data_IF_338535619874
#
_entry.id   IF_338535619874
#
_cell.length_a   1.000
_cell.length_b   1.000
_cell.length_c   1.000
_cell.angle_alpha   90.00
_cell.angle_beta   90.00
_cell.angle_gamma   90.00
#
_symmetry.space_group_name_H-M   'P 1'
#
loop_
_entity.id
_entity.type
_entity.pdbx_description
1 polymer ?
#
# COMPACT_ATOMS: atom_id res chain seq x y z
N UNK A 1 -11.44 -7.75 27.99
CA UNK A 1 -12.19 -7.03 26.95
C UNK A 1 -11.39 -6.30 26.17
N UNK A 2 -11.41 -5.90 25.05
CA UNK A 2 -11.34 -4.52 24.25
C UNK A 2 -12.99 -3.77 24.06
N UNK A 3 -12.46 -2.74 24.68
CA UNK A 3 -13.91 -1.71 24.57
C UNK A 3 -14.23 -2.15 23.25
N UNK A 4 -15.99 -2.14 23.46
CA UNK A 4 -16.55 -2.01 22.13
C UNK A 4 -17.14 -0.81 22.12
N UNK A 5 -17.40 -0.47 20.63
CA UNK A 5 -17.84 1.00 20.41
C UNK A 5 -19.03 1.01 20.20
N UNK A 6 -20.51 1.46 20.94
CA UNK A 6 -21.92 1.61 20.08
C UNK A 6 -22.14 3.09 19.93
N UNK A 7 -23.56 3.31 19.34
CA UNK A 7 -24.38 4.32 19.12
C UNK A 7 -23.49 5.20 18.10
N UNK A 8 -23.00 4.31 17.07
CA UNK A 8 -21.76 5.42 15.94
C UNK A 8 -22.98 5.40 14.40
N UNK A 9 -24.29 4.60 14.34
CA UNK A 9 -25.27 4.55 13.12
C UNK A 9 -25.71 5.85 12.83
N UNK A 10 -26.36 6.32 14.13
CA UNK A 10 -26.76 7.81 13.92
C UNK A 10 -25.84 8.68 13.64
N UNK A 11 -24.40 9.08 13.59
CA UNK A 11 -23.33 9.39 12.92
C UNK A 11 -23.16 9.41 11.73
N UNK A 12 -23.30 7.54 11.36
CA UNK A 12 -23.48 7.40 9.96
C UNK A 12 -24.12 8.27 8.65
N UNK A 13 -25.42 8.12 9.67
CA UNK A 13 -26.71 8.06 8.19
C UNK A 13 -26.80 10.31 8.46
N UNK A 14 -25.93 10.74 9.91
CA UNK A 14 -25.93 12.04 9.96
C UNK A 14 -26.16 13.01 8.46
N UNK A 15 -26.89 13.95 8.19
CA UNK A 15 -26.75 14.85 6.89
C UNK A 15 -25.30 15.24 6.40
N UNK A 16 -24.40 15.94 7.71
CA UNK A 16 -23.07 16.60 7.33
C UNK A 16 -22.07 15.27 7.14
N UNK A 17 -22.38 14.14 7.54
CA UNK A 17 -21.53 12.86 7.20
C UNK A 17 -21.56 12.43 6.04
N UNK A 18 -23.22 12.21 5.00
CA UNK A 18 -23.11 11.91 3.84
C UNK A 18 -23.09 12.71 2.99
N UNK A 19 -22.46 14.10 3.44
CA UNK A 19 -22.22 15.58 3.02
C UNK A 19 -20.86 14.97 2.37
N UNK A 20 -20.09 15.25 3.41
CA UNK A 20 -18.53 14.61 3.45
C UNK A 20 -18.33 12.84 2.33
N UNK A 21 -19.05 12.26 2.69
CA UNK A 21 -19.43 10.50 1.70
C UNK A 21 -19.30 11.62 0.40
N UNK A 22 -20.43 12.04 -0.11
CA UNK A 22 -20.08 12.10 -1.49
C UNK A 22 -19.71 13.22 -1.55
N UNK A 23 -18.93 14.19 -1.25
CA UNK A 23 -17.46 15.11 -1.77
C UNK A 23 -16.26 13.72 -1.72
N UNK A 24 -16.09 12.60 -1.00
CA UNK A 24 -15.23 12.11 -0.84
C UNK A 24 -15.30 10.98 -1.90
N UNK A 25 -16.80 10.12 -2.18
CA UNK A 25 -16.96 9.35 -3.07
C UNK A 25 -16.90 9.91 -4.70
N UNK A 26 -16.99 11.56 -4.89
CA UNK A 26 -16.88 11.96 -6.12
C UNK A 26 -15.31 12.36 -6.59
N UNK A 27 -14.73 12.30 -5.92
CA UNK A 27 -13.17 12.42 -5.63
C UNK A 27 -12.80 11.96 -7.33
N UNK A 28 -11.96 12.64 -8.08
CA UNK A 28 -11.62 12.57 -9.50
C UNK A 28 -12.82 11.77 -10.32
N UNK A 29 -13.98 11.72 -9.92
CA UNK A 29 -14.84 11.05 -10.89
C UNK A 29 -15.74 12.40 -11.34
N UNK A 30 -15.64 13.52 -11.14
CA UNK A 30 -16.95 14.26 -11.39
C UNK A 30 -16.90 14.87 -12.87
N UNK A 31 -15.95 15.07 -13.80
CA UNK A 31 -16.15 14.33 -15.07
C UNK A 31 -16.45 13.92 -15.97
N UNK A 32 -16.63 12.51 -15.83
CA UNK A 32 -16.90 11.67 -16.87
C UNK A 32 -18.36 10.60 -16.73
N UNK A 33 -18.70 10.69 -15.21
CA UNK A 33 -19.96 10.08 -14.31
C UNK A 33 -21.22 10.95 -14.52
N UNK A 34 -22.03 10.47 -15.06
CA UNK A 34 -23.37 11.08 -15.16
C UNK A 34 -23.88 11.33 -13.52
N UNK A 35 -24.22 10.12 -12.89
CA UNK A 35 -24.42 9.92 -11.59
C UNK A 35 -23.76 10.61 -10.48
N UNK A 36 -22.94 11.01 -10.87
CA UNK A 36 -21.65 11.62 -10.35
C UNK A 36 -22.63 13.65 -9.93
N UNK A 37 -22.15 13.65 -11.52
CA UNK A 37 -22.91 15.23 -11.69
C UNK A 37 -24.37 15.18 -11.22
N UNK A 38 -25.07 14.55 -11.25
CA UNK A 38 -26.80 14.46 -10.84
C UNK A 38 -26.54 14.72 -9.17
N UNK A 39 -25.64 14.01 -8.38
CA UNK A 39 -25.50 13.96 -6.87
C UNK A 39 -25.25 15.17 -6.38
N UNK A 40 -23.88 15.92 -7.47
CA UNK A 40 -23.57 17.20 -7.10
C UNK A 40 -24.06 18.09 -7.23
N UNK A 41 -25.15 17.96 -7.76
CA UNK A 41 -26.13 19.20 -8.88
C UNK A 41 -27.10 18.97 -7.89
N UNK A 42 -27.95 17.86 -7.53
CA UNK A 42 -28.78 17.98 -6.47
C UNK A 42 -28.61 17.24 -4.91
N UNK A 43 -27.75 18.32 -4.47
CA UNK A 43 -26.59 17.19 -3.71
C UNK A 43 -28.11 17.17 -2.31
N UNK A 44 -28.84 18.35 -1.86
CA UNK A 44 -30.10 17.54 -0.59
C UNK A 44 -30.72 16.57 -0.79
N UNK A 45 -31.23 16.26 -2.24
CA UNK A 45 -32.15 15.49 -2.73
C UNK A 45 -31.27 14.37 -2.43
N UNK A 46 -29.99 14.24 -2.73
CA UNK A 46 -29.22 13.04 -3.06
C UNK A 46 -28.54 12.55 -1.32
N UNK A 47 -28.58 13.77 -0.18
CA UNK A 47 -28.50 13.42 1.03
C UNK A 47 -29.81 12.79 1.23
N UNK A 48 -30.78 13.35 1.61
CA UNK A 48 -31.98 12.63 2.13
C UNK A 48 -32.10 11.48 1.17
N UNK A 49 -31.90 11.49 0.18
CA UNK A 49 -32.27 9.59 -0.82
C UNK A 49 -31.16 8.50 -0.19
N UNK A 50 -30.26 8.88 0.40
CA UNK A 50 -29.41 7.93 1.48
C UNK A 50 -29.52 7.85 2.32
N UNK A 51 -30.59 8.86 3.36
CA UNK A 51 -30.77 8.93 4.23
C UNK A 51 -32.02 7.38 4.51
N UNK A 52 -32.44 7.89 3.66
CA UNK A 52 -33.83 7.07 3.33
C UNK A 52 -33.31 5.64 3.08
N UNK A 53 -32.62 5.42 2.19
CA UNK A 53 -31.54 3.85 1.40
C UNK A 53 -31.12 3.24 2.92
N UNK A 54 -30.43 4.01 4.14
CA UNK A 54 -29.71 3.67 5.20
C UNK A 54 -30.83 3.01 6.25
N UNK A 55 -32.09 3.75 6.00
CA UNK A 55 -33.72 4.09 6.87
C UNK A 55 -33.10 2.69 7.93
N UNK A 56 -32.37 3.36 9.63
CA UNK A 56 -32.48 2.18 10.58
C UNK A 56 -31.39 1.14 10.56
N UNK A 57 -30.84 1.04 9.76
CA UNK A 57 -29.94 -0.35 9.47
C UNK A 57 -30.58 -1.43 8.45
N UNK A 58 -31.77 -1.06 8.03
CA UNK A 58 -31.92 -1.71 6.55
C UNK A 58 -31.60 -1.86 5.62
N UNK A 59 -30.40 -1.01 5.39
CA UNK A 59 -29.68 -1.07 3.72
C UNK A 59 -29.26 -2.43 3.36
N UNK A 60 -29.82 -2.74 2.17
CA UNK A 60 -29.94 -3.87 0.98
C UNK A 60 -28.62 -2.87 -0.37
N UNK A 61 -27.51 -3.72 0.09
CA UNK A 61 -26.64 -3.44 -1.31
C UNK A 61 -26.84 -3.00 -2.46
N UNK A 62 -27.27 -2.73 -3.14
CA UNK A 62 -27.62 -2.83 -4.78
C UNK A 62 -26.57 -3.53 -5.55
N UNK A 63 -26.51 -4.37 -6.35
CA UNK A 63 -25.45 -5.26 -7.22
C UNK A 63 -24.55 -4.29 -7.53
N UNK A 64 -23.63 -5.16 -8.41
CA UNK A 64 -22.42 -4.81 -8.35
C UNK A 64 -22.46 -4.70 -9.74
N UNK A 65 -21.51 -3.97 -10.50
CA UNK A 65 -21.23 -3.82 -11.99
C UNK A 65 -20.13 -4.66 -11.79
N UNK A 66 -19.71 -6.19 -12.74
CA UNK A 66 -17.95 -6.46 -12.83
C UNK A 66 -17.90 -6.15 -14.22
N UNK A 67 -16.28 -6.14 -14.12
CA UNK A 67 -15.61 -5.69 -14.85
C UNK A 67 -14.02 -6.51 -14.93
N UNK A 68 -13.84 -6.88 -16.10
CA UNK A 68 -11.98 -7.62 -15.88
C UNK A 68 -11.21 -6.36 -16.46
N UNK A 69 -10.42 -5.89 -15.22
CA UNK A 69 -9.01 -5.20 -15.66
C UNK A 69 -8.08 -5.63 -15.87
N UNK A 70 -6.98 -5.36 -16.16
CA UNK A 70 -4.96 -5.44 -16.64
C UNK A 70 -4.39 -4.55 -15.55
N UNK A 71 -4.02 -5.37 -14.65
CA UNK A 71 -3.59 -4.86 -13.40
C UNK A 71 -1.99 -4.03 -13.92
N UNK A 72 -1.51 -2.76 -14.07
CA UNK A 72 -0.47 -2.53 -14.04
C UNK A 72 0.54 -2.85 -15.03
N UNK A 73 1.69 -2.51 -14.70
CA UNK A 73 3.24 -3.33 -15.20
C UNK A 73 2.72 -4.82 -14.87
N UNK A 74 1.81 -5.45 -14.34
CA UNK A 74 2.15 -7.14 -14.04
C UNK A 74 1.01 -6.96 -15.59
N UNK A 75 -0.05 -6.78 -16.25
CA UNK A 75 -0.89 -6.83 -16.91
C UNK A 75 -1.55 -8.76 -16.37
N UNK A 76 -1.72 -9.08 -15.09
CA UNK A 76 -2.73 -9.83 -14.40
C UNK A 76 -3.98 -9.61 -14.08
N UNK A 77 -4.55 -10.14 -14.89
CA UNK A 77 -6.11 -10.06 -15.14
C UNK A 77 -6.49 -10.27 -13.68
N UNK A 78 -7.36 -8.99 -13.46
CA UNK A 78 -8.54 -8.77 -11.71
C UNK A 78 -10.42 -8.96 -12.64
N UNK A 79 -10.61 -9.77 -11.93
CA UNK A 79 -12.01 -9.10 -11.88
C UNK A 79 -12.26 -8.47 -10.44
N UNK A 80 -13.09 -7.42 -10.96
CA UNK A 80 -13.48 -6.07 -9.86
C UNK A 80 -14.95 -6.04 -10.26
N UNK A 81 -15.29 -5.63 -8.93
CA UNK A 81 -16.78 -5.93 -8.46
C UNK A 81 -16.83 -4.39 -8.43
N UNK A 82 -17.56 -3.22 -9.32
CA UNK A 82 -17.60 -2.19 -8.88
C UNK A 82 -18.69 -1.58 -8.47
N UNK A 83 -19.18 -0.69 -7.05
CA UNK A 83 -20.60 -0.65 -6.95
C UNK A 83 -20.88 0.48 -7.39
N UNK A 84 -22.30 0.88 -7.78
CA UNK A 84 -22.90 2.01 -8.02
C UNK A 84 -22.66 3.32 -7.24
N UNK A 85 -22.52 4.56 -8.08
CA UNK A 85 -21.95 5.74 -7.22
C UNK A 85 -23.38 5.30 -6.14
N UNK A 86 -24.09 5.56 -5.66
CA UNK A 86 -24.84 5.20 -4.56
C UNK A 86 -24.41 4.79 -3.68
N UNK A 87 -23.94 3.15 -3.43
CA UNK A 87 -23.55 2.00 -3.03
C UNK A 87 -21.97 2.89 -2.40
N UNK A 88 -21.39 3.36 -3.46
CA UNK A 88 -19.90 4.19 -2.63
C UNK A 88 -20.28 5.32 -1.57
N UNK A 89 -21.34 6.11 -2.15
CA UNK A 89 -21.77 7.18 -1.04
C UNK A 89 -21.82 6.80 0.30
N UNK A 90 -22.64 5.30 0.48
CA UNK A 90 -22.97 4.73 1.67
C UNK A 90 -21.72 3.96 2.23
N UNK A 91 -20.97 3.35 1.47
CA UNK A 91 -19.27 2.65 2.01
C UNK A 91 -18.65 4.14 2.44
N UNK A 92 -18.66 4.98 1.80
CA UNK A 92 -17.98 6.36 2.85
C UNK A 92 -18.46 6.99 3.71
N UNK A 93 -19.44 6.75 3.61
CA UNK A 93 -20.38 7.27 4.84
C UNK A 93 -19.97 6.31 6.37
N UNK A 94 -20.35 4.81 6.20
CA UNK A 94 -20.03 3.87 6.99
C UNK A 94 -18.28 4.48 7.68
N UNK A 95 -17.35 4.14 6.27
CA UNK A 95 -15.82 4.29 6.66
C UNK A 95 -15.57 5.47 6.98
N UNK A 96 -15.99 6.55 6.91
CA UNK A 96 -15.54 7.79 7.32
C UNK A 96 -15.83 7.74 9.44
N UNK A 97 -16.68 7.02 9.84
CA UNK A 97 -17.08 6.73 11.04
C UNK A 97 -15.94 5.29 11.74
N UNK A 98 -15.72 4.76 11.19
CA UNK A 98 -15.38 3.31 11.41
C UNK A 98 -13.84 3.18 11.49
N UNK A 99 -13.50 4.31 10.35
CA UNK A 99 -11.63 4.13 9.94
C UNK A 99 -10.92 4.36 11.07
N UNK A 100 -11.29 5.38 12.01
CA UNK A 100 -10.49 5.74 13.29
C UNK A 100 -10.93 4.54 14.28
N UNK A 101 -11.76 3.56 14.46
CA UNK A 101 -11.70 2.35 15.55
C UNK A 101 -10.55 1.46 14.70
N UNK A 102 -10.81 1.13 13.43
CA UNK A 102 -9.72 0.05 12.58
C UNK A 102 -8.50 0.52 13.12
N UNK A 103 -8.10 2.29 12.93
CA UNK A 103 -7.11 2.40 13.24
C UNK A 103 -6.01 2.32 14.39
N UNK A 104 -6.70 2.44 15.44
CA UNK A 104 -6.29 1.95 16.63
C UNK A 104 -5.94 0.56 17.28
N UNK A 105 -5.83 -0.08 16.35
CA UNK A 105 -5.28 -1.45 16.20
C UNK A 105 -4.41 -1.50 15.22
N UNK A 106 -3.89 -0.44 14.66
CA UNK A 106 -3.41 -0.91 13.19
C UNK A 106 -1.69 -0.90 13.98
N UNK A 107 -0.98 -1.79 12.81
CA UNK A 107 0.27 -2.11 12.73
C UNK A 107 1.48 -1.15 12.40
N UNK A 108 2.37 -0.14 12.84
CA UNK A 108 2.79 0.49 12.58
C UNK A 108 3.76 0.64 10.67
N UNK A 109 3.80 -0.66 10.77
CA UNK A 109 4.23 -0.52 9.24
C UNK A 109 3.44 -1.40 8.85
N UNK A 110 2.32 -1.35 8.83
CA UNK A 110 0.92 -1.77 7.54
C UNK A 110 1.21 -0.28 7.18
N UNK A 111 1.22 -0.80 5.93
CA UNK A 111 1.41 0.53 4.98
C UNK A 111 0.51 0.46 3.64
N UNK A 112 -0.25 -0.71 3.48
CA UNK A 112 -1.23 -0.70 2.14
C UNK A 112 -1.96 -0.14 2.60
N UNK A 113 -2.60 0.98 1.80
CA UNK A 113 -3.35 1.48 1.17
C UNK A 113 -4.44 2.55 2.93
N UNK A 114 -3.15 2.55 3.87
CA UNK A 114 -3.44 3.47 5.18
C UNK A 114 -3.50 5.18 4.38
N UNK A 115 -4.05 5.77 4.98
CA UNK A 115 -3.70 7.27 5.16
C UNK A 115 -2.48 8.06 6.22
N UNK A 116 -1.62 8.70 4.96
CA UNK A 116 -0.16 8.76 5.67
C UNK A 116 0.72 8.16 5.50
N UNK A 117 0.77 6.35 5.14
CA UNK A 117 1.77 5.59 4.59
C UNK A 117 1.62 5.30 3.37
N UNK A 118 2.47 4.00 2.83
CA UNK A 118 1.96 4.21 1.14
C UNK A 118 3.57 3.14 1.16
N UNK A 119 3.61 2.43 -0.32
CA UNK A 119 4.65 1.83 -0.32
C UNK A 119 6.20 2.86 -0.36
N UNK A 120 6.13 3.93 -0.71
CA UNK A 120 7.83 4.80 -0.44
C UNK A 120 8.06 4.68 1.40
N UNK A 121 7.05 4.48 1.99
CA UNK A 121 7.12 4.35 3.44
C UNK A 121 7.36 3.17 3.78
N UNK A 122 6.84 2.24 3.54
CA UNK A 122 7.68 0.68 3.50
C UNK A 122 8.81 0.36 2.98
N UNK A 123 8.67 0.98 1.72
CA UNK A 123 10.27 0.48 1.34
C UNK A 123 11.17 1.08 2.02
N UNK A 124 11.56 2.55 2.50
CA UNK A 124 12.54 3.14 3.56
C UNK A 124 12.25 2.41 4.82
N UNK A 125 11.43 2.29 5.29
CA UNK A 125 11.69 1.12 6.55
C UNK A 125 12.58 -0.49 6.41
N UNK A 126 12.06 -0.99 5.52
CA UNK A 126 12.91 -2.08 4.84
C UNK A 126 14.38 -1.64 4.39
N UNK A 127 14.62 -0.84 3.75
CA UNK A 127 15.93 -0.33 3.20
C UNK A 127 16.91 -0.07 4.59
N UNK A 128 15.71 0.73 5.61
CA UNK A 128 16.91 1.29 7.05
C UNK A 128 17.17 0.06 7.87
N UNK A 129 16.41 -0.74 7.95
CA UNK A 129 16.41 -2.19 8.42
C UNK A 129 17.58 -3.08 8.06
N UNK A 130 17.52 -3.24 6.94
CA UNK A 130 18.42 -3.59 6.17
C UNK A 130 20.11 -3.12 6.41
N UNK A 131 20.31 -2.10 6.49
CA UNK A 131 21.22 -1.11 6.39
C UNK A 131 21.97 -0.65 7.32
N UNK A 132 21.04 -0.84 8.60
CA UNK A 132 21.28 -0.08 9.99
C UNK A 132 21.61 -1.26 10.59
N UNK A 133 20.74 -2.70 10.69
CA UNK A 133 21.17 -3.96 11.62
C UNK A 133 20.94 -5.32 10.17
N UNK A 134 22.13 -5.25 9.64
CA UNK A 134 22.52 -6.44 8.87
C UNK A 134 22.57 -8.31 9.82
N UNK A 135 22.83 -8.09 11.12
CA UNK A 135 22.67 -9.48 12.20
C UNK A 135 21.27 -9.17 12.10
N UNK A 136 20.47 -8.38 12.42
CA UNK A 136 18.86 -8.27 12.95
C UNK A 136 18.16 -8.86 11.65
N UNK A 137 18.41 -8.64 10.30
CA UNK A 137 17.85 -8.76 9.15
C UNK A 137 18.40 -9.99 8.33
N UNK A 138 19.17 -10.66 8.36
CA UNK A 138 20.07 -11.55 7.82
C UNK A 138 19.41 -12.81 7.60
N UNK A 139 18.08 -13.06 8.09
CA UNK A 139 17.39 -14.01 7.01
C UNK A 139 15.65 -13.11 7.31
N UNK A 140 15.48 -13.69 5.73
CA UNK A 140 14.06 -13.11 4.99
C UNK A 140 13.17 -14.59 5.28
N UNK A 141 12.26 -14.17 5.76
CA UNK A 141 10.64 -14.45 5.58
C UNK A 141 10.20 -14.31 4.50
N UNK A 142 9.85 -15.03 3.58
CA UNK A 142 8.36 -14.06 2.79
C UNK A 142 7.66 -15.51 2.40
N UNK A 143 6.00 -15.21 3.06
CA UNK A 143 5.11 -15.18 2.87
C UNK A 143 3.95 -15.16 2.00
N UNK A 144 3.02 -15.62 0.67
CA UNK A 144 2.26 -14.80 -0.19
C UNK A 144 0.65 -15.99 -0.10
N UNK A 145 -0.13 -14.35 0.39
CA UNK A 145 -1.27 -15.46 0.31
C UNK A 145 -2.42 -15.41 -1.26
N UNK A 146 -2.53 -16.46 -1.14
CA UNK A 146 -3.14 -16.96 -2.82
C UNK A 146 -4.36 -15.66 -2.67
N UNK A 147 -4.54 -15.12 -4.37
CA UNK A 147 -5.97 -14.36 -4.03
C UNK A 147 -6.78 -13.83 -2.78
N UNK A 148 -5.77 -13.00 -2.39
CA UNK A 148 -6.21 -12.37 -1.20
C UNK A 148 -7.17 -12.08 -0.85
N UNK A 149 -7.86 -10.88 -1.25
CA UNK A 149 -9.63 -10.64 -1.35
C UNK A 149 -10.66 -11.53 -1.69
N UNK A 150 -10.31 -12.13 -2.84
CA UNK A 150 -11.29 -13.62 -2.83
C UNK A 150 -11.31 -14.45 -1.33
N UNK A 151 -10.00 -14.73 -0.46
CA UNK A 151 -9.58 -15.92 -0.11
C UNK A 151 -9.98 -15.18 1.48
N UNK A 152 -10.96 -14.28 1.56
CA UNK A 152 -10.99 -13.39 2.90
C UNK A 152 -12.42 -14.03 3.20
N UNK A 153 -12.95 -14.77 4.52
CA UNK A 153 -13.85 -15.48 4.79
C UNK A 153 -15.17 -14.41 5.50
N UNK A 154 -15.83 -14.08 4.86
CA UNK A 154 -16.86 -13.41 5.03
C UNK A 154 -17.62 -13.75 7.08
N UNK A 155 -17.64 -14.66 7.17
CA UNK A 155 -17.79 -14.78 8.84
C UNK A 155 -16.60 -14.49 9.33
N UNK A 156 -15.47 -14.51 9.64
CA UNK A 156 -14.41 -14.36 10.64
C UNK A 156 -13.89 -12.39 10.43
N UNK A 157 -14.43 -11.94 9.21
CA UNK A 157 -14.51 -10.83 8.97
C UNK A 157 -15.59 -10.05 9.99
N UNK A 158 -16.72 -10.50 10.17
CA UNK A 158 -17.83 -9.80 10.42
C UNK A 158 -17.83 -10.26 11.77
N UNK A 159 -17.33 -11.35 12.50
CA UNK A 159 -16.62 -11.42 14.20
C UNK A 159 -16.04 -10.49 14.35
N UNK A 160 -14.62 -10.23 13.76
CA UNK A 160 -13.91 -9.53 13.91
C UNK A 160 -14.21 -8.06 13.91
N UNK A 161 -15.51 -7.86 13.53
CA UNK A 161 -15.91 -6.43 13.56
C UNK A 161 -17.12 -6.61 14.89
N UNK A 162 -17.81 -7.63 15.44
CA UNK A 162 -18.68 -7.48 16.67
C UNK A 162 -17.29 -7.51 17.87
N UNK A 163 -16.65 -7.51 17.70
CA UNK A 163 -15.09 -7.57 18.64
C UNK A 163 -15.27 -6.08 19.27
N UNK A 164 -14.97 -5.34 18.02
CA UNK A 164 -14.93 -3.81 18.30
C UNK A 164 -16.73 -3.32 18.37
N UNK A 165 -17.17 -3.19 17.78
CA UNK A 165 -18.08 -2.68 17.46
C UNK A 165 -19.27 -3.77 18.33
N UNK A 166 -20.34 -3.01 18.79
CA UNK A 166 -21.46 -3.60 20.19
C UNK A 166 -23.02 -2.48 19.14
N UNK A 167 -23.07 -1.80 18.07
CA UNK A 167 -24.08 -1.35 17.75
C UNK A 167 -24.80 -1.86 16.61
N UNK A 168 -26.21 -2.23 16.83
CA UNK A 168 -26.54 -3.63 15.87
C UNK A 168 -27.08 -3.18 14.48
N UNK A 169 -27.07 -1.70 14.21
CA UNK A 169 -27.63 -1.09 12.86
C UNK A 169 -26.66 -0.88 11.74
N UNK A 170 -25.14 -1.01 12.98
CA UNK A 170 -24.03 -0.75 12.26
C UNK A 170 -23.36 -1.63 11.63
N UNK A 171 -23.66 -2.83 12.79
CA UNK A 171 -23.09 -4.46 12.15
C UNK A 171 -24.21 -4.84 11.15
N UNK A 172 -25.24 -4.40 11.06
CA UNK A 172 -26.30 -4.95 9.88
C UNK A 172 -25.47 -4.49 8.33
N UNK A 173 -25.37 -3.04 8.58
CA UNK A 173 -24.90 -2.41 7.18
C UNK A 173 -23.63 -3.30 7.21
N UNK A 174 -22.73 -3.48 7.85
CA UNK A 174 -21.47 -4.02 7.70
C UNK A 174 -21.31 -5.36 6.97
N UNK A 175 -22.10 -6.33 7.42
CA UNK A 175 -22.67 -7.64 6.86
C UNK A 175 -23.60 -7.54 5.82
N UNK A 176 -24.09 -6.30 5.56
CA UNK A 176 -24.56 -6.26 3.71
C UNK A 176 -23.87 -5.81 3.34
N UNK A 177 -22.98 -5.40 3.29
CA UNK A 177 -21.82 -5.09 2.29
C UNK A 177 -20.90 -5.93 2.18
N UNK A 178 -20.58 -6.73 3.02
CA UNK A 178 -19.33 -7.98 3.17
C UNK A 178 -20.71 -9.09 2.14
N UNK A 179 -21.80 -9.12 2.67
CA UNK A 179 -22.71 -10.23 1.95
C UNK A 179 -23.00 -10.01 0.47
N UNK A 180 -23.38 -8.64 -0.04
CA UNK A 180 -23.35 -8.24 -1.61
C UNK A 180 -22.31 -8.65 -2.23
N UNK A 181 -20.90 -8.83 -1.64
CA UNK A 181 -19.57 -9.34 -2.34
C UNK A 181 -19.21 -10.50 -2.34
N UNK A 182 -20.07 -11.53 -1.22
CA UNK A 182 -19.13 -12.83 -1.39
C UNK A 182 -18.08 -12.67 -0.44
N UNK A 183 -17.83 -11.63 0.33
CA UNK A 183 -17.04 -11.46 0.96
C UNK A 183 -15.79 -10.17 0.97
N UNK A 184 -15.01 -10.01 0.23
CA UNK A 184 -14.05 -8.68 0.20
C UNK A 184 -13.78 -8.63 -1.44
N UNK A 185 -14.56 -7.54 -2.58
CA UNK A 185 -14.37 -7.54 -3.67
C UNK A 185 -12.86 -6.56 -3.74
N UNK A 186 -12.57 -6.61 -4.92
CA UNK A 186 -11.78 -5.41 -5.36
C UNK A 186 -12.34 -4.68 -5.88
N UNK A 187 -11.86 -3.01 -5.92
CA UNK A 187 -12.56 -1.81 -6.29
C UNK A 187 -12.99 -0.66 -5.39
N UNK A 188 -13.65 -1.21 -4.25
CA UNK A 188 -13.99 -0.60 -3.27
C UNK A 188 -13.28 0.03 -2.49
N UNK A 189 -13.64 1.34 -1.70
CA UNK A 189 -12.98 2.04 -0.49
C UNK A 189 -13.00 1.41 0.59
N UNK A 190 -14.31 0.58 1.06
CA UNK A 190 -13.92 -0.19 2.12
C UNK A 190 -13.65 -1.48 2.33
N UNK A 191 -13.37 -2.28 0.97
CA UNK A 191 -12.63 -3.16 0.44
C UNK A 191 -11.53 -3.36 1.19
N UNK A 192 -10.55 -2.32 1.00
CA UNK A 192 -8.74 -1.99 1.09
C UNK A 192 -8.85 -1.80 3.05
N UNK A 193 -9.99 -1.12 3.65
CA UNK A 193 -9.93 -1.45 5.18
C UNK A 193 -10.19 -2.65 5.31
N UNK A 194 -11.17 -3.57 4.98
CA UNK A 194 -11.27 -4.46 5.42
C UNK A 194 -10.71 -5.69 5.37
N UNK A 195 -9.71 -5.60 4.24
CA UNK A 195 -8.73 -6.22 4.12
C UNK A 195 -7.76 -6.23 5.09
N UNK A 196 -7.24 -4.80 5.57
CA UNK A 196 -6.53 -4.57 6.40
C UNK A 196 -6.68 -4.91 7.93
N UNK A 197 -7.88 -4.73 8.03
CA UNK A 197 -8.56 -5.09 9.35
C UNK A 197 -8.47 -6.68 9.64
N UNK A 198 -9.12 -7.11 8.46
CA UNK A 198 -8.78 -9.05 8.49
C UNK A 198 -7.63 -9.74 8.83
N UNK A 199 -6.71 -8.77 8.78
CA UNK A 199 -5.19 -9.28 8.92
C UNK A 199 -4.38 -8.33 10.01
N UNK A 200 -5.06 -7.38 10.61
CA UNK A 200 -4.84 -7.05 11.63
C UNK A 200 -4.38 -7.98 13.21
N UNK A 201 -5.41 -8.90 13.36
CA UNK A 201 -5.10 -10.13 13.98
C UNK A 201 -3.26 -10.87 13.84
N UNK A 202 -3.12 -10.96 12.95
CA UNK A 202 -1.78 -11.61 12.21
C UNK A 202 -0.97 -10.59 12.49
N UNK A 203 -0.76 -9.06 12.10
CA UNK A 203 0.32 -8.38 12.75
C UNK A 203 0.19 -8.58 14.29
N UNK A 204 -0.67 -8.27 15.53
CA UNK A 204 -0.54 -9.01 16.64
C UNK A 204 0.05 -9.68 16.89
N UNK A 205 -0.26 -11.02 16.21
CA UNK A 205 0.40 -12.38 16.69
C UNK A 205 1.82 -12.95 15.96
N UNK A 206 2.12 -11.89 14.82
CA UNK A 206 3.62 -11.59 15.32
C UNK A 206 4.58 -10.76 16.12
N UNK A 207 4.11 -9.99 16.33
CA UNK A 207 4.73 -9.41 17.17
C UNK A 207 4.52 -9.46 18.78
N UNK A 208 3.70 -10.25 18.48
CA UNK A 208 3.40 -10.84 20.34
C UNK A 208 3.32 -12.07 21.05
N UNK A 209 3.14 -12.92 19.93
CA UNK A 209 3.16 -14.63 20.07
C UNK A 209 4.12 -15.19 19.40
N UNK A 210 5.05 -14.82 18.64
CA UNK A 210 5.74 -15.31 17.98
C UNK A 210 7.46 -14.67 18.72
N UNK A 211 7.44 -14.93 19.89
CA UNK A 211 8.58 -15.29 21.22
C UNK A 211 9.10 -16.61 21.42
N UNK A 212 10.47 -16.71 21.57
CA UNK A 212 11.14 -18.08 22.09
C UNK A 212 11.87 -17.09 23.29
N UNK A 213 11.76 -18.39 24.42
CA UNK A 213 13.11 -18.18 25.59
C UNK A 213 14.00 -18.37 25.47
N UNK A 214 15.34 -17.10 25.58
CA UNK A 214 16.83 -17.12 25.50
C UNK A 214 17.44 -16.93 26.96
N UNK A 215 18.61 -17.72 27.59
CA UNK A 215 19.03 -17.41 28.70
C UNK A 215 20.15 -16.54 28.31
N UNK A 216 20.30 -15.66 29.18
CA UNK A 216 21.31 -14.28 28.68
C UNK A 216 22.45 -14.79 29.46
N UNK A 217 23.61 -15.20 28.41
CA UNK A 217 25.09 -15.40 29.01
C UNK A 217 25.18 -14.48 30.28
N UNK A 218 24.75 -12.98 30.62
CA UNK A 218 25.75 -12.39 31.28
C UNK A 218 25.16 -13.01 33.15
N UNK A 219 23.98 -13.74 33.30
CA UNK A 219 23.05 -14.01 34.11
C UNK A 219 22.57 -15.23 34.39
N UNK A 220 22.54 -15.74 33.34
CA UNK A 220 21.47 -16.71 33.40
C UNK A 220 19.95 -16.37 33.15
N UNK A 221 19.55 -15.03 33.28
CA UNK A 221 18.10 -14.56 33.59
C UNK A 221 17.41 -15.33 31.87
N UNK A 222 16.68 -15.92 31.99
CA UNK A 222 15.32 -15.84 31.28
C UNK A 222 14.59 -15.02 30.51
N UNK A 223 14.70 -14.84 29.32
CA UNK A 223 14.21 -13.39 28.53
C UNK A 223 13.35 -13.99 27.22
N UNK A 224 12.34 -13.86 26.90
CA UNK A 224 11.42 -13.69 25.69
C UNK A 224 11.83 -13.04 24.84
N UNK A 225 12.07 -13.55 23.72
CA UNK A 225 13.44 -12.56 22.54
C UNK A 225 12.06 -12.73 21.03
N UNK A 226 12.18 -11.91 20.49
CA UNK A 226 11.04 -11.95 19.50
C UNK A 226 12.06 -12.77 18.06
N UNK A 227 11.36 -13.87 17.73
CA UNK A 227 11.57 -14.55 17.08
C UNK A 227 11.54 -13.70 15.37
N UNK A 228 10.48 -12.51 15.31
CA UNK A 228 10.81 -11.97 13.95
C UNK A 228 10.76 -10.69 14.34
N UNK A 229 12.43 -10.31 14.50
CA UNK A 229 12.80 -8.65 14.87
C UNK A 229 12.47 -7.56 14.02
N UNK A 230 11.98 -7.48 12.53
CA UNK A 230 11.51 -6.87 12.01
C UNK A 230 10.05 -7.03 10.81
N UNK A 231 8.90 -6.45 10.77
CA UNK A 231 8.43 -7.16 10.47
C UNK A 231 7.35 -6.02 9.14
N UNK A 232 7.18 -6.10 7.63
CA UNK A 232 6.45 -4.84 7.26
C UNK A 232 5.41 -6.02 6.23
N UNK A 233 4.16 -5.02 6.27
CA UNK A 233 2.71 -5.30 5.38
C UNK A 233 2.28 -4.04 4.58
N UNK A 234 2.47 -4.83 3.42
CA UNK A 234 1.60 -3.98 2.69
C UNK A 234 0.47 -4.61 1.95
N UNK A 235 -0.21 -4.78 2.38
CA UNK A 235 -1.61 -5.35 1.50
C UNK A 235 -1.70 -6.77 2.49
N UNK A 236 -1.50 -7.60 1.22
CA UNK A 236 -1.13 -9.17 1.57
C UNK A 236 0.80 -9.33 1.71
N UNK A 237 1.48 -8.57 0.88
CA UNK A 237 2.47 -8.75 1.12
C UNK A 237 3.50 -8.64 2.10
N UNK A 238 3.95 -9.89 2.63
CA UNK A 238 4.06 -9.62 4.07
C UNK A 238 6.24 -10.04 3.69
N UNK A 239 6.87 -8.71 4.70
CA UNK A 239 8.64 -9.18 4.61
C UNK A 239 8.78 -9.13 6.17
N UNK A 240 9.16 -10.38 6.71
CA UNK A 240 9.78 -10.57 7.82
C UNK A 240 11.05 -10.66 8.30
N UNK A 241 11.91 -10.18 9.32
CA UNK A 241 13.01 -10.58 9.27
C UNK A 241 13.54 -10.97 10.22
N UNK A 242 14.46 -12.13 10.87
CA UNK A 242 15.47 -11.93 11.65
C UNK A 242 16.84 -12.55 11.79
N UNK A 243 17.12 -12.54 13.25
CA UNK A 243 18.54 -12.86 13.39
C UNK A 243 19.18 -14.81 13.11
N UNK A 244 18.19 -15.73 13.51
CA UNK A 244 18.48 -16.85 13.24
C UNK A 244 17.18 -17.52 12.78
N UNK A 245 17.49 -18.42 11.43
CA UNK A 245 17.15 -19.65 10.81
C UNK A 245 16.27 -20.32 11.42
N UNK A 246 16.54 -20.93 12.07
CA UNK A 246 15.43 -22.14 12.76
C UNK A 246 14.53 -21.46 13.36
N UNK A 247 14.75 -20.23 14.32
CA UNK A 247 14.19 -19.38 14.84
C UNK A 247 12.62 -19.04 13.86
N UNK A 248 13.23 -18.18 12.97
CA UNK A 248 12.32 -17.34 11.65
C UNK A 248 11.60 -18.76 10.56
N UNK A 249 12.24 -19.90 10.72
CA UNK A 249 11.48 -21.03 9.98
C UNK A 249 10.30 -21.50 11.27
N UNK A 250 10.91 -21.67 12.13
CA UNK A 250 9.60 -22.02 13.48
C UNK A 250 8.49 -20.67 13.19
N UNK A 251 8.74 -19.97 13.41
CA UNK A 251 7.83 -18.36 13.41
C UNK A 251 7.06 -18.33 12.05
N UNK A 252 7.78 -18.90 11.40
CA UNK A 252 6.78 -18.60 9.50
C UNK A 252 5.85 -20.65 9.93
N UNK A 253 6.23 -21.13 10.61
CA UNK A 253 5.41 -22.23 10.60
C UNK A 253 4.02 -22.16 11.07
N UNK A 254 4.17 -21.19 12.42
CA UNK A 254 3.11 -20.89 13.26
C UNK A 254 2.10 -19.79 12.85
N UNK A 255 3.17 -18.90 11.89
CA UNK A 255 2.18 -18.15 11.44
C UNK A 255 1.38 -18.35 10.12
N UNK A 256 2.13 -19.45 9.84
CA UNK A 256 1.49 -20.01 8.61
C UNK A 256 -0.13 -21.02 8.93
N UNK A 257 0.24 -21.51 9.98
CA UNK A 257 -1.17 -22.51 10.67
C UNK A 257 -2.05 -21.63 11.18
N UNK A 258 -1.55 -20.03 11.51
CA UNK A 258 -2.61 -19.06 12.08
C UNK A 258 -3.06 -18.73 11.26
N UNK A 259 -2.57 -18.66 10.00
CA UNK A 259 -3.21 -17.48 8.76
C UNK A 259 -3.90 -18.84 8.09
N UNK A 260 -4.26 -19.95 8.13
CA UNK A 260 -4.99 -20.95 7.30
C UNK A 260 -5.64 -21.60 8.47
N UNK A 261 -5.77 -21.72 9.66
CA UNK A 261 -6.84 -22.23 10.73
C UNK A 261 -7.79 -21.30 11.31
N UNK A 262 -7.01 -20.07 11.66
CA UNK A 262 -7.68 -18.64 12.24
C UNK A 262 -8.37 -18.11 11.41
N UNK A 263 -7.82 -17.44 10.15
CA UNK A 263 -7.87 -16.88 9.53
C UNK A 263 -8.39 -17.25 8.13
N UNK A 264 -8.66 -18.30 8.25
CA UNK A 264 -9.13 -19.17 6.83
C UNK A 264 -8.47 -19.07 5.73
N UNK A 265 -7.21 -18.22 5.47
CA UNK A 265 -6.76 -17.91 4.30
C UNK A 265 -5.82 -19.01 3.49
N UNK A 266 -5.94 -19.10 2.23
CA UNK A 266 -5.51 -19.76 1.57
C UNK A 266 -3.87 -19.25 1.28
N UNK A 267 -3.19 -19.87 2.15
CA UNK A 267 -1.23 -19.04 2.17
C UNK A 267 -1.15 -20.63 1.01
N UNK A 268 0.51 -19.71 -0.08
CA UNK A 268 1.10 -20.70 -0.40
C UNK A 268 1.66 -21.54 -0.03
N UNK A 269 2.23 -22.98 -0.13
CA UNK A 269 3.26 -23.50 0.31
C UNK A 269 4.65 -23.68 0.27
N UNK A 270 4.63 -22.54 -0.72
CA UNK A 270 6.33 -21.94 -1.39
C UNK A 270 6.77 -21.19 -0.31
N UNK A 271 6.36 -20.80 0.93
CA UNK A 271 6.66 -19.97 1.45
C UNK A 271 8.12 -20.17 2.20
N UNK A 272 9.05 -19.24 2.35
CA UNK A 272 10.39 -19.84 2.35
C UNK A 272 11.23 -18.94 3.79
N UNK A 273 12.27 -19.38 4.19
CA UNK A 273 13.68 -18.63 4.78
C UNK A 273 14.61 -18.41 4.12
N UNK A 274 14.69 -17.14 3.84
CA UNK A 274 16.46 -17.65 2.85
C UNK A 274 17.44 -16.67 4.27
N UNK A 275 18.54 -16.70 3.43
CA UNK A 275 19.87 -15.83 4.37
C UNK A 275 19.36 -14.56 3.50
N UNK A 276 19.49 -13.46 3.39
CA UNK A 276 19.90 -11.77 2.95
C UNK A 276 21.01 -11.84 2.42
N UNK A 277 20.67 -11.57 1.06
CA UNK A 277 22.47 -11.22 0.06
C UNK A 277 23.53 -10.59 1.27
N UNK A 278 24.55 -11.77 1.50
CA UNK A 278 25.71 -11.23 1.93
C UNK A 278 26.98 -11.55 1.04
N UNK A 279 28.29 -10.35 1.26
CA UNK A 279 29.54 -10.90 0.46
C UNK A 279 30.17 -11.43 1.27
N UNK A 280 31.00 -13.21 1.21
CA UNK A 280 31.62 -13.76 1.90
C UNK A 280 33.37 -14.13 1.11
N UNK A 281 33.76 -14.65 1.66
CA UNK A 281 35.24 -15.02 1.16
C UNK A 281 35.23 -16.74 1.62
N UNK A 282 35.78 -16.92 0.28
CA UNK A 282 36.04 -18.56 0.56
C UNK A 282 37.41 -18.80 0.98
N UNK A 283 37.28 -19.25 2.58
CA UNK A 283 38.42 -19.94 3.39
C UNK A 283 39.35 -20.63 3.10
N UNK A 284 39.07 -21.82 2.28
CA UNK A 284 39.76 -22.94 2.10
C UNK A 284 39.59 -23.23 0.49
N UNK A 285 40.33 -24.42 0.30
CA UNK A 285 40.29 -24.69 -1.45
C UNK A 285 40.63 -23.91 -2.49
N UNK A 286 40.51 -24.63 -3.30
CA UNK A 286 41.18 -23.50 -4.67
C UNK A 286 40.76 -22.19 -4.81
N UNK A 287 39.40 -21.82 -4.25
CA UNK A 287 39.23 -20.71 -4.60
C UNK A 287 39.30 -19.94 -2.92
N UNK A 288 40.32 -20.17 -2.17
CA UNK A 288 40.75 -19.88 -1.28
C UNK A 288 40.92 -18.12 -1.36
N UNK A 289 40.33 -16.83 -0.97
CA UNK A 289 40.51 -15.44 -0.89
C UNK A 289 39.14 -15.13 -1.82
N UNK A 290 39.01 -15.63 -3.08
CA UNK A 290 37.95 -15.28 -3.71
C UNK A 290 36.62 -15.23 -3.16
N UNK A 291 36.07 -13.68 -3.38
CA UNK A 291 34.95 -13.12 -2.81
C UNK A 291 33.45 -13.90 -3.96
N UNK A 292 32.50 -14.22 -3.07
CA UNK A 292 31.42 -14.30 -3.35
C UNK A 292 30.15 -14.12 -2.75
N UNK A 293 28.80 -13.78 -3.34
CA UNK A 293 27.51 -13.49 -2.98
C UNK A 293 27.00 -14.37 -2.61
N UNK A 294 26.72 -14.60 -1.30
CA UNK A 294 25.31 -15.76 -0.54
C UNK A 294 23.98 -15.35 -0.54
N UNK A 295 23.27 -15.94 -0.50
CA UNK A 295 21.70 -15.31 -0.13
C UNK A 295 21.18 -14.77 -1.29
N UNK A 296 20.15 -14.56 -1.25
CA UNK A 296 19.58 -13.77 -2.44
C UNK A 296 19.06 -12.14 -1.93
N UNK A 297 18.42 -11.26 -2.70
CA UNK A 297 17.99 -10.21 -2.56
C UNK A 297 16.82 -9.96 -2.40
N UNK A 298 15.93 -9.49 -1.01
CA UNK A 298 14.74 -9.27 -0.36
C UNK A 298 13.80 -8.19 -1.79
N UNK A 299 13.25 -9.41 -2.77
CA UNK A 299 12.12 -9.34 -3.52
C UNK A 299 10.89 -8.32 -2.23
N UNK A 300 10.61 -7.08 -2.67
CA UNK A 300 9.21 -6.31 -2.21
C UNK A 300 8.98 -4.96 -3.16
N UNK A 301 7.52 -5.00 -2.89
CA UNK A 301 7.46 -3.80 -3.37
C UNK A 301 8.09 -3.18 -5.17
N UNK A 302 8.38 -4.06 -5.78
CA UNK A 302 8.69 -3.76 -6.45
C UNK A 302 10.46 -3.53 -7.03
N UNK A 303 11.12 -3.51 -5.90
CA UNK A 303 12.80 -3.46 -5.85
C UNK A 303 12.88 -4.68 -5.02
N UNK A 304 14.80 -5.07 -5.00
CA UNK A 304 14.93 -6.39 -4.99
C UNK A 304 15.84 -5.07 -3.65
N UNK A 305 16.11 -5.75 -3.03
CA UNK A 305 16.62 -4.98 -1.63
C UNK A 305 17.61 -6.09 -0.72
N UNK A 306 19.20 -5.69 -0.25
CA UNK A 306 20.52 -6.58 0.19
C UNK A 306 20.61 -4.88 1.64
N UNK A 307 21.66 -5.48 2.16
CA UNK A 307 22.14 -4.20 2.93
C UNK A 307 22.96 -3.73 2.69
N UNK A 308 23.00 -3.84 1.41
CA UNK A 308 24.18 -2.43 0.26
C UNK A 308 23.21 -1.70 -0.47
N UNK A 309 22.40 -1.97 -1.30
CA UNK A 309 21.81 -1.61 -2.52
C UNK A 309 20.43 -1.90 -2.37
N UNK A 310 19.62 -0.97 -3.18
CA UNK A 310 18.15 -1.60 -3.54
C UNK A 310 17.95 -1.02 -5.03
N UNK A 311 17.68 -1.90 -5.79
CA UNK A 311 17.51 -1.94 -7.04
C UNK A 311 16.07 -2.31 -7.59
N UNK A 312 15.80 -1.98 -8.50
CA UNK A 312 14.48 -2.38 -9.23
C UNK A 312 13.92 -3.32 -9.77
N UNK A 313 13.36 -4.09 -9.64
CA UNK A 313 13.18 -5.38 -10.15
C UNK A 313 13.45 -6.10 -11.65
N UNK A 314 14.27 -6.88 -12.08
CA UNK A 314 14.17 -7.04 -13.52
C UNK A 314 13.39 -7.17 -14.30
N UNK A 315 12.11 -7.59 -13.89
CA UNK A 315 11.14 -7.34 -14.52
C UNK A 315 10.61 -6.00 -15.14
N UNK A 316 10.46 -5.33 -13.97
CA UNK A 316 9.95 -3.71 -14.11
C UNK A 316 11.36 -2.93 -15.47
N UNK A 317 12.66 -3.48 -14.72
CA UNK A 317 13.72 -3.09 -15.41
C UNK A 317 13.19 -3.19 -17.42
N UNK A 318 13.40 -4.52 -17.32
CA UNK A 318 12.90 -5.18 -18.89
C UNK A 318 11.98 -4.63 -19.47
N UNK A 319 10.44 -4.06 -18.81
CA UNK A 319 9.31 -3.41 -19.50
C UNK A 319 9.89 -1.51 -19.40
N UNK A 320 10.12 -1.01 -18.92
CA UNK A 320 10.58 -0.07 -18.56
C UNK A 320 11.82 0.45 -20.19
N UNK A 321 12.80 -0.33 -20.27
CA UNK A 321 13.56 -0.24 -21.56
C UNK A 321 13.13 -1.17 -22.56
N UNK A 322 11.70 -1.80 -22.53
CA UNK A 322 11.15 -1.86 -23.95
C UNK A 322 10.29 -0.68 -24.70
N UNK A 323 9.28 0.07 -23.32
CA UNK A 323 8.72 0.92 -23.38
C UNK A 323 9.54 2.12 -23.85
N UNK A 324 10.53 2.79 -23.39
CA UNK A 324 11.26 3.29 -23.69
C UNK A 324 11.63 3.37 -25.62
N UNK A 325 12.15 2.18 -25.59
CA UNK A 325 12.24 1.90 -27.35
C UNK A 325 11.07 1.69 -28.15
N UNK A 326 10.11 1.52 -27.63
CA UNK A 326 8.83 1.93 -28.50
C UNK A 326 8.32 3.33 -28.55
N UNK A 327 8.59 3.96 -27.42
CA UNK A 327 8.45 5.64 -27.38
C UNK A 327 9.12 6.39 -28.67
N UNK A 328 10.85 5.87 -28.71
CA UNK A 328 11.71 6.60 -29.25
C UNK A 328 11.34 6.05 -30.86
N UNK A 329 10.54 5.59 -31.09
CA UNK A 329 10.19 4.66 -32.46
C UNK A 329 8.60 5.98 -32.84
N UNK A 330 8.21 6.32 -32.00
CA UNK A 330 7.04 7.17 -32.58
C UNK A 330 7.55 8.78 -32.85
N UNK A 331 6.61 9.30 -33.92
CA UNK A 331 6.56 10.61 -33.84
C UNK A 331 6.71 11.53 -32.85
N UNK A 332 5.93 11.25 -32.36
CA UNK A 332 5.82 11.95 -30.84
C UNK A 332 5.01 11.30 -29.97
N UNK A 333 5.20 11.07 -28.48
CA UNK A 333 4.96 10.44 -27.36
C UNK A 333 3.37 11.00 -27.34
N UNK A 334 2.74 9.95 -26.60
CA UNK A 334 1.32 10.57 -26.15
C UNK A 334 1.40 11.01 -24.96
N UNK A 335 0.19 11.39 -24.16
CA UNK A 335 0.12 11.57 -22.93
C UNK A 335 0.55 10.63 -22.06
N UNK A 336 -0.06 9.50 -22.37
CA UNK A 336 0.22 7.86 -22.00
C UNK A 336 1.44 7.44 -21.81
N UNK A 337 1.92 7.69 -22.75
CA UNK A 337 3.31 7.38 -22.90
C UNK A 337 4.48 8.14 -21.89
N UNK A 338 4.05 9.53 -22.02
CA UNK A 338 4.65 10.51 -20.69
C UNK A 338 4.36 10.03 -19.53
N UNK A 339 3.04 9.60 -18.80
CA UNK A 339 2.84 9.67 -17.84
C UNK A 339 3.31 8.27 -17.19
N UNK A 340 3.10 6.99 -18.37
CA UNK A 340 3.87 5.65 -17.86
C UNK A 340 5.50 5.68 -17.56
N UNK A 341 6.13 6.52 -18.55
CA UNK A 341 7.97 6.97 -18.27
C UNK A 341 7.91 7.87 -17.07
N UNK A 342 7.17 8.69 -16.80
CA UNK A 342 7.20 9.62 -15.21
C UNK A 342 7.19 8.87 -13.82
N UNK A 343 6.48 7.68 -14.17
CA UNK A 343 5.93 6.53 -13.39
C UNK A 343 7.07 5.60 -12.92
N UNK A 344 7.74 5.37 -14.05
CA UNK A 344 8.75 4.27 -14.30
C UNK A 344 10.16 5.10 -13.67
N UNK A 345 10.37 6.57 -14.06
CA UNK A 345 11.70 7.26 -13.40
C UNK A 345 11.38 7.36 -11.67
N UNK A 346 9.88 7.33 -11.45
CA UNK A 346 9.97 7.42 -9.72
C UNK A 346 10.39 5.96 -8.92
N UNK A 347 10.33 5.09 -9.86
CA UNK A 347 11.20 3.94 -9.45
C UNK A 347 12.63 3.82 -9.21
N UNK A 348 13.17 4.44 -10.02
CA UNK A 348 14.48 4.55 -10.17
C UNK A 348 15.18 5.79 -9.38
N UNK A 349 14.28 6.94 -8.89
CA UNK A 349 14.47 8.20 -8.03
C UNK A 349 14.57 7.48 -7.27
N UNK A 350 13.58 6.17 -6.74
CA UNK A 350 13.93 5.90 -5.29
C UNK A 350 14.70 4.18 -5.14
N UNK A 351 16.10 4.12 -6.06
CA UNK A 351 16.28 2.92 -6.09
C UNK A 351 18.63 3.47 -6.29
N UNK A 352 19.44 2.61 -6.43
CA UNK A 352 20.51 2.51 -6.99
C UNK A 352 20.19 2.24 -7.83
N UNK A 353 19.56 2.42 -8.82
CA UNK A 353 19.21 1.99 -10.53
C UNK A 353 20.04 2.65 -11.47
N UNK A 354 20.28 3.71 -11.26
CA UNK A 354 20.67 5.33 -12.12
C UNK A 354 21.42 4.52 -12.92
N UNK A 355 22.35 3.98 -12.80
CA UNK A 355 23.38 3.73 -14.12
C UNK A 355 22.01 2.66 -15.35
N UNK A 356 21.66 2.17 -14.86
CA UNK A 356 20.50 1.58 -15.65
C UNK A 356 19.67 2.48 -16.42
N UNK A 357 19.15 3.27 -15.73
CA UNK A 357 18.36 4.10 -16.16
C UNK A 357 19.37 5.11 -17.80
N UNK A 358 20.90 6.10 -16.99
CA UNK A 358 21.58 6.66 -17.61
C UNK A 358 21.98 5.76 -19.14
N UNK A 359 21.95 4.36 -18.82
CA UNK A 359 22.44 4.02 -20.52
C UNK A 359 21.20 2.87 -20.38
N UNK A 360 20.21 2.61 -20.76
CA UNK A 360 19.51 2.06 -20.98
C UNK A 360 17.92 2.51 -21.16
N UNK A 361 17.82 3.91 -21.01
CA UNK A 361 16.76 4.44 -20.62
C UNK A 361 16.72 6.06 -21.43
N UNK A 362 18.28 6.40 -20.67
CA UNK A 362 17.85 8.12 -21.18
C UNK A 362 18.48 8.24 -22.42
N UNK A 363 19.18 7.75 -23.22
CA UNK A 363 18.80 7.45 -24.27
C UNK A 363 17.73 7.79 -25.53
N UNK A 364 17.09 6.88 -25.50
CA UNK A 364 15.96 7.06 -25.67
C UNK A 364 14.35 8.06 -25.47
N UNK A 365 14.92 8.59 -24.07
CA UNK A 365 14.01 9.33 -23.58
C UNK A 365 14.32 10.67 -23.09
N UNK A 366 13.69 11.93 -23.42
CA UNK A 366 13.88 13.11 -22.53
C UNK A 366 12.55 13.02 -20.91
N UNK A 367 13.12 12.72 -19.90
CA UNK A 367 12.29 13.17 -19.23
C UNK A 367 11.74 13.82 -18.76
N UNK A 368 12.50 15.20 -18.78
CA UNK A 368 11.65 16.72 -18.54
C UNK A 368 10.90 16.65 -19.62
N UNK A 369 11.08 16.47 -20.57
CA UNK A 369 10.23 17.17 -21.66
C UNK A 369 8.52 16.15 -21.40
N UNK A 370 8.85 14.86 -20.68
CA UNK A 370 7.81 13.91 -20.69
C UNK A 370 6.51 14.22 -19.13
N UNK A 371 7.76 15.32 -18.25
CA UNK A 371 7.13 16.11 -17.45
C UNK A 371 5.99 17.00 -17.54
N UNK A 372 6.94 17.55 -18.78
CA UNK A 372 6.40 19.24 -19.01
C UNK A 372 5.20 18.78 -20.17
N UNK A 373 4.98 17.60 -20.74
CA UNK A 373 3.91 17.27 -21.41
C UNK A 373 2.52 16.98 -20.18
N UNK A 374 3.33 16.38 -19.19
CA UNK A 374 1.52 15.89 -18.56
C UNK A 374 1.40 17.54 -17.61
N UNK A 375 2.36 18.28 -17.20
CA UNK A 375 2.23 19.69 -16.75
C UNK A 375 1.15 20.15 -17.56
N UNK A 376 1.51 20.38 -18.72
CA UNK A 376 0.85 21.50 -19.68
C UNK A 376 -0.72 20.74 -19.93
N UNK A 377 -0.67 19.30 -19.99
CA UNK A 377 -2.16 18.87 -20.03
C UNK A 377 -2.96 19.04 -18.83
N UNK A 378 -2.11 19.24 -17.43
CA UNK A 378 -2.58 19.39 -16.26
C UNK A 378 -3.21 20.82 -16.45
N UNK A 379 -2.60 22.10 -17.05
CA UNK A 379 -2.98 23.36 -16.84
C UNK A 379 -4.19 23.99 -18.11
N UNK A 380 -3.94 22.94 -19.51
CA UNK A 380 -5.36 23.24 -20.11
C UNK A 380 -6.57 23.00 -19.92
N UNK A 381 -6.35 21.95 -18.63
CA UNK A 381 -7.48 21.37 -18.16
C UNK A 381 -8.32 22.29 -17.11
N UNK A 382 -7.08 23.34 -16.49
CA UNK A 382 -7.43 24.14 -15.76
C UNK A 382 -8.24 25.42 -16.30
N UNK A 383 -7.76 25.77 -17.22
CA UNK A 383 -8.33 26.98 -17.95
C UNK A 383 -9.55 27.24 -18.42
N UNK A 384 -10.16 25.84 -18.99
CA UNK A 384 -11.08 25.06 -19.58
C UNK A 384 -12.08 25.25 -18.67
N UNK A 385 -11.71 24.61 -17.36
CA UNK A 385 -12.78 24.95 -16.12
C UNK A 385 -12.95 25.81 -15.25
N UNK A 386 -12.16 26.93 -15.52
CA UNK A 386 -12.02 28.63 -15.11
C UNK A 386 -13.16 29.79 -15.66
N UNK A 387 -13.60 29.22 -16.24
CA UNK A 387 -14.68 30.23 -17.15
C UNK A 387 -16.26 30.41 -16.45
N UNK A 388 -16.31 30.18 -14.90
CA UNK A 388 -16.93 30.27 -13.84
C UNK A 388 -16.60 29.52 -12.57
N UNK A 389 -15.89 30.61 -12.25
CA UNK A 389 -16.01 30.32 -10.92
C UNK A 389 -14.68 31.38 -9.92
N UNK A 390 -15.50 32.32 -9.62
CA UNK A 390 -15.37 33.69 -8.33
C UNK A 390 -15.22 32.44 -7.43
N UNK A 391 -13.72 32.93 -6.55
CA UNK A 391 -14.01 32.57 -5.18
C UNK A 391 -13.77 30.94 -4.65
N UNK A 392 -12.22 30.97 -4.46
CA UNK A 392 -11.77 29.64 -4.22
C UNK A 392 -10.06 29.66 -3.21
N UNK A 393 -10.53 31.09 -2.52
CA UNK A 393 -9.49 31.35 -1.02
C UNK A 393 -9.35 30.51 -0.22
N UNK A 394 -10.76 29.73 0.37
CA UNK A 394 -10.82 29.09 1.73
C UNK A 394 -10.13 27.77 2.14
N UNK A 395 -9.77 27.11 0.86
CA UNK A 395 -9.32 25.88 1.32
C UNK A 395 -7.64 25.46 1.31
N UNK A 396 -7.43 26.61 1.08
CA UNK A 396 -5.64 26.35 1.79
C UNK A 396 -5.42 26.72 3.32
N UNK A 397 -6.26 26.90 3.87
CA UNK A 397 -5.89 27.28 5.74
C UNK A 397 -6.24 25.56 6.57
N UNK A 398 -7.26 24.62 5.53
CA UNK A 398 -7.36 23.96 6.84
C UNK A 398 -6.04 22.87 6.52
N UNK A 399 -5.58 22.28 5.28
CA UNK A 399 -4.02 21.26 5.20
C UNK A 399 -3.18 21.36 6.20
N UNK A 400 -3.11 22.89 7.05
CA UNK A 400 -1.82 23.29 7.54
C UNK A 400 -2.39 23.34 8.93
N UNK A 401 -3.64 22.76 9.38
CA UNK A 401 -3.82 22.96 10.87
C UNK A 401 -3.66 21.45 11.39
N UNK A 402 -3.56 20.17 10.90
CA UNK A 402 -3.65 18.92 11.04
C UNK A 402 -2.02 18.37 11.21
N UNK A 403 -1.22 19.56 11.03
CA UNK A 403 0.57 19.07 10.52
C UNK A 403 1.02 19.82 12.01
N UNK A 404 0.64 20.03 12.59
CA UNK A 404 1.08 20.38 14.29
C UNK A 404 0.60 19.95 15.62
N UNK A 405 0.48 18.79 15.79
CA UNK A 405 0.08 18.16 16.52
C UNK A 405 1.42 16.62 16.69
N UNK A 406 1.97 16.58 15.90
CA UNK A 406 2.82 15.43 16.32
C UNK A 406 4.19 15.48 15.55
N UNK A 407 4.55 16.99 16.53
CA UNK A 407 6.43 16.98 16.32
C UNK A 407 6.73 16.60 17.86
N UNK A 408 6.62 15.35 17.82
CA UNK A 408 7.99 14.67 18.45
C UNK A 408 8.28 13.16 17.89
N UNK A 409 9.80 13.34 17.66
CA UNK A 409 10.59 12.63 17.20
C UNK A 409 10.68 12.49 15.18
N UNK A 410 11.24 13.56 14.45
CA UNK A 410 11.73 13.47 13.52
C UNK A 410 13.29 12.89 13.65
N UNK A 411 14.00 12.09 13.19
CA UNK A 411 14.88 11.99 12.67
C UNK A 411 15.28 12.10 11.49
N UNK A 412 16.31 13.17 11.63
CA UNK A 412 16.66 13.41 10.05
C UNK A 412 16.33 13.57 8.31
N UNK A 413 16.41 14.38 8.27
CA UNK A 413 15.69 14.89 6.24
C UNK A 413 17.28 13.71 5.65
N UNK A 414 16.48 12.69 4.86
CA UNK A 414 17.46 11.80 4.13
C UNK A 414 16.92 12.60 2.94
N UNK A 415 17.40 13.98 2.82
CA UNK A 415 17.30 14.81 1.48
C UNK A 415 18.58 14.47 0.01
N UNK A 416 19.46 13.61 0.40
CA UNK A 416 20.72 12.86 -0.20
C UNK A 416 20.42 12.22 -1.43
N UNK A 417 19.44 12.03 -2.04
CA UNK A 417 19.15 11.15 -3.42
C UNK A 417 18.53 11.85 -4.60
N UNK A 418 17.68 12.94 -4.37
CA UNK A 418 17.52 13.90 -5.42
C UNK A 418 19.01 14.80 -5.77
N UNK A 419 19.69 15.28 -4.79
CA UNK A 419 20.75 16.10 -4.93
C UNK A 419 21.61 15.28 -6.19
N UNK A 420 21.46 13.45 -6.01
CA UNK A 420 22.91 13.26 -7.26
C UNK A 420 22.52 13.45 -8.48
N UNK A 421 21.61 13.58 -8.97
CA UNK A 421 20.70 14.11 -10.12
C UNK A 421 21.29 15.33 -10.16
N UNK A 422 21.65 16.35 -9.49
CA UNK A 422 22.29 17.80 -9.84
C UNK A 422 23.52 17.57 -10.40
N UNK A 423 24.38 17.11 -9.39
CA UNK A 423 26.02 16.54 -9.24
C UNK A 423 26.07 15.61 -11.09
N UNK A 424 25.45 14.75 -10.69
CA UNK A 424 25.57 14.02 -12.25
C UNK A 424 25.15 14.99 -13.65
N UNK A 425 24.58 15.91 -13.47
CA UNK A 425 23.58 16.61 -14.73
C UNK A 425 24.98 17.24 -15.08
N UNK A 426 26.14 17.87 -14.45
CA UNK A 426 27.14 18.39 -14.73
C UNK A 426 28.62 17.49 -15.17
N UNK A 427 28.39 16.59 -14.73
CA UNK A 427 29.32 15.56 -15.40
C UNK A 427 28.99 14.98 -16.83
N UNK A 428 27.72 15.00 -17.31
CA UNK A 428 27.36 14.75 -18.50
C UNK A 428 27.39 15.59 -19.67
N UNK A 429 27.28 17.01 -19.17
CA UNK A 429 27.68 18.12 -19.58
C UNK A 429 29.10 18.46 -19.85
N UNK A 430 30.03 18.02 -19.35
CA UNK A 430 31.51 18.20 -19.51
C UNK A 430 31.90 16.50 -19.90
N UNK A 431 31.48 15.39 -20.14
CA UNK A 431 31.84 14.70 -21.25
C UNK A 431 31.36 14.81 -23.03
N UNK A 432 30.34 15.76 -23.12
CA UNK A 432 30.11 15.85 -24.37
C UNK A 432 30.30 17.10 -25.15
N UNK A 433 31.50 17.77 -24.16
CA UNK A 433 31.95 19.35 -24.78
C UNK A 433 33.19 18.61 -24.77
#
# INVERSE_FOLDING_TARGET
MPKRFGNIYPRIECKGNINRAITNAARGKQRKNKAVKSYLKHRAEAIAYTQTEMNGGKYQHPPYIEATIKDGPSQKERNIKKPLFKAQVVHWSLMLQIEPLIMRGMYDWNCGSVPGRGQSLCKRAVERWLRNDPEGTKYCLKLDISKFYPSINADVLKDSFRRIIKCPQTLDLIDSIIDSADGVSIGNYSSQWFANFYLQPADHFIKEKLRYATRRKKNGQVVKTDAIKYFARYVDDMTCFGPNKKRLHEAGRKLFDYLRNVLKLKVKDDWQVFLVTVKRTHRAGKRKGEVYFAGRDVDFLGYRMNHKRTIIRKRIARRMKRKARRIAKKPAPSFRDASTMVSYNGYICHSDSFKFWANAIAPYINIEKMKEMISNAAQSHNVSGNGKRGTAQAHRRVSRRHSRADHAHRPGDGGGRCGRWRSYRIQIKQIRG
#
